data_IF_003559185230
#
_entry.id   IF_003559185230
#
_cell.length_a   1.000
_cell.length_b   1.000
_cell.length_c   1.000
_cell.angle_alpha   90.00
_cell.angle_beta   90.00
_cell.angle_gamma   90.00
#
_symmetry.space_group_name_H-M   'P 1'
#
loop_
_entity.id
_entity.type
_entity.pdbx_description
1 polymer ?
#
# COMPACT_ATOMS: atom_id res chain seq x y z
N UNK A 1 19.31 -22.16 8.35
CA UNK A 1 18.69 -22.26 7.31
C UNK A 1 19.80 -21.97 6.03
N UNK A 2 19.95 -22.26 5.40
CA UNK A 2 21.18 -21.78 4.02
C UNK A 2 20.09 -21.06 2.90
N UNK A 3 20.14 -20.30 2.13
CA UNK A 3 19.69 -19.63 1.26
C UNK A 3 20.43 -19.81 0.36
N UNK A 4 19.90 -20.05 -1.02
CA UNK A 4 21.05 -20.25 -2.33
C UNK A 4 20.93 -19.30 -3.18
N UNK A 5 19.97 -18.64 -3.54
CA UNK A 5 19.40 -17.69 -3.93
C UNK A 5 18.20 -16.90 -3.63
N UNK A 6 18.56 -15.93 -3.55
CA UNK A 6 17.21 -14.90 -3.55
C UNK A 6 16.72 -14.12 -4.66
N UNK A 7 14.82 -14.22 -4.41
CA UNK A 7 14.57 -13.89 -6.01
C UNK A 7 13.63 -12.16 -5.17
N UNK A 8 13.81 -11.25 -5.65
CA UNK A 8 13.13 -10.05 -5.53
C UNK A 8 12.37 -9.65 -6.44
N UNK A 9 11.18 -9.45 -6.28
CA UNK A 9 9.79 -9.01 -7.58
C UNK A 9 9.42 -7.77 -7.03
N UNK A 10 9.66 -6.46 -7.58
CA UNK A 10 9.70 -5.04 -6.94
C UNK A 10 9.40 -4.05 -7.70
N UNK A 11 9.16 -2.82 -7.24
CA UNK A 11 9.02 -1.66 -8.01
C UNK A 11 7.56 -0.90 -7.94
N UNK A 12 6.84 -1.83 -8.43
CA UNK A 12 5.03 -1.71 -8.60
C UNK A 12 5.33 -0.68 -6.58
N UNK A 13 5.29 -1.26 -6.01
CA UNK A 13 4.67 -0.69 -4.49
C UNK A 13 5.77 0.41 -3.95
N UNK A 14 6.50 0.54 -4.62
CA UNK A 14 7.46 1.63 -3.91
C UNK A 14 6.62 2.83 -4.73
N UNK A 15 7.09 2.59 -5.94
CA UNK A 15 6.23 3.56 -6.57
C UNK A 15 4.63 3.76 -6.55
N UNK A 16 4.07 3.05 -6.25
CA UNK A 16 2.56 3.17 -5.80
C UNK A 16 1.94 3.57 -4.68
N UNK A 17 2.36 3.07 -3.54
CA UNK A 17 1.84 3.26 -2.58
C UNK A 17 2.04 4.20 -1.53
N UNK A 18 3.15 5.40 -1.41
CA UNK A 18 3.23 6.45 -0.74
C UNK A 18 3.07 7.40 -1.26
N UNK A 19 2.63 7.68 -2.58
CA UNK A 19 2.23 8.76 -3.24
C UNK A 19 0.28 8.17 -2.79
N UNK A 20 0.34 7.49 -2.65
CA UNK A 20 -1.65 6.98 -2.21
C UNK A 20 -1.84 6.92 -0.74
N UNK A 21 -0.87 6.63 0.28
CA UNK A 21 -0.76 6.90 0.90
C UNK A 21 -1.04 7.99 1.86
N UNK A 22 0.41 8.84 1.76
CA UNK A 22 1.42 9.84 2.52
C UNK A 22 1.26 11.11 1.53
N UNK A 23 1.27 11.17 0.43
CA UNK A 23 1.34 12.32 -0.12
C UNK A 23 0.19 13.66 0.38
N UNK A 24 -0.88 13.42 0.80
CA UNK A 24 -1.92 14.84 1.46
C UNK A 24 -0.90 14.54 2.96
N UNK A 25 -0.36 13.99 3.56
CA UNK A 25 -0.18 13.58 4.93
C UNK A 25 1.25 14.19 6.01
N UNK A 26 2.22 14.93 4.82
CA UNK A 26 3.74 14.96 5.46
C UNK A 26 4.24 13.87 6.22
N UNK A 27 3.51 12.60 5.61
CA UNK A 27 4.55 11.34 6.04
C UNK A 27 5.38 10.83 5.59
N UNK A 28 6.54 10.96 5.56
CA UNK A 28 7.86 10.74 5.12
C UNK A 28 7.33 8.85 4.31
N UNK A 29 8.01 9.29 2.63
CA UNK A 29 7.22 8.26 2.02
C UNK A 29 8.02 6.99 1.93
N UNK A 30 9.22 7.24 2.66
CA UNK A 30 10.07 5.82 2.62
C UNK A 30 9.81 4.92 4.03
N UNK A 31 8.74 5.72 4.68
CA UNK A 31 8.60 4.69 5.91
C UNK A 31 7.28 3.17 5.03
N UNK A 32 7.41 2.52 6.44
CA UNK A 32 6.54 1.15 5.86
C UNK A 32 4.56 1.79 5.58
N UNK A 33 4.59 0.85 4.95
CA UNK A 33 2.99 0.87 4.62
C UNK A 33 1.98 1.24 5.59
N UNK A 34 0.54 1.66 5.77
CA UNK A 34 0.36 2.03 6.82
C UNK A 34 1.02 2.54 8.46
N UNK A 35 2.12 3.35 8.08
CA UNK A 35 3.08 3.39 8.92
C UNK A 35 2.51 4.33 10.31
N UNK A 36 1.12 5.91 9.58
CA UNK A 36 0.86 5.99 10.79
C UNK A 36 -0.28 5.53 11.68
N UNK A 37 -0.54 4.51 10.96
CA UNK A 37 -2.04 3.62 12.20
C UNK A 37 -0.77 2.54 12.54
N UNK A 38 0.29 2.13 12.58
CA UNK A 38 1.58 1.03 13.00
C UNK A 38 1.79 2.47 14.45
N UNK A 39 2.08 3.15 14.03
CA UNK A 39 3.21 4.15 14.82
C UNK A 39 1.74 4.78 16.16
N UNK A 40 0.54 4.99 15.41
CA UNK A 40 -0.53 5.38 16.33
C UNK A 40 -0.83 3.69 17.49
N UNK A 41 -0.49 3.04 16.59
CA UNK A 41 -0.47 2.23 17.50
C UNK A 41 0.07 1.70 18.96
N UNK A 42 1.38 2.54 18.73
CA UNK A 42 2.55 2.48 19.50
C UNK A 42 2.16 3.23 20.69
N UNK A 43 0.71 4.30 20.82
CA UNK A 43 0.83 5.42 21.54
C UNK A 43 -1.08 5.06 21.42
N UNK A 44 -2.06 4.75 22.24
CA UNK A 44 -3.13 5.08 22.38
C UNK A 44 -3.32 6.46 23.06
N UNK A 45 -3.25 7.15 22.06
CA UNK A 45 -3.33 8.58 22.39
C UNK A 45 -4.63 8.96 22.72
N UNK A 46 -4.64 9.91 23.54
CA UNK A 46 -5.88 10.65 23.82
C UNK A 46 -6.83 10.73 22.39
N UNK A 47 -6.72 11.43 21.42
CA UNK A 47 -7.30 11.16 20.05
C UNK A 47 -8.42 9.23 19.74
N UNK A 48 -6.98 8.78 20.13
CA UNK A 48 -7.90 6.90 19.86
C UNK A 48 -8.61 6.81 20.92
N UNK A 49 -8.50 6.93 22.45
CA UNK A 49 -8.86 6.76 23.48
C UNK A 49 -10.69 7.51 23.15
N UNK A 50 -10.77 8.72 22.74
CA UNK A 50 -11.75 9.83 22.03
C UNK A 50 -12.40 9.00 21.87
N UNK A 51 -12.26 8.58 20.39
CA UNK A 51 -12.85 7.66 19.25
C UNK A 51 -13.31 5.96 19.51
N UNK A 52 -12.48 5.84 20.23
CA UNK A 52 -13.08 3.94 20.50
C UNK A 52 -14.29 3.96 21.70
N UNK A 53 -14.02 5.34 22.38
CA UNK A 53 -15.55 5.73 23.28
C UNK A 53 -16.65 6.21 22.64
N UNK A 54 -16.28 7.24 21.64
CA UNK A 54 -17.50 7.45 20.56
C UNK A 54 -18.23 5.96 19.95
N UNK A 55 -17.63 5.61 19.68
CA UNK A 55 -17.80 4.52 18.89
C UNK A 55 -18.55 3.16 19.87
N UNK A 56 -17.70 2.89 21.26
CA UNK A 56 -18.20 2.13 22.35
C UNK A 56 -19.51 2.96 22.58
N UNK A 57 -19.89 4.30 22.75
CA UNK A 57 -21.52 5.12 22.88
C UNK A 57 -22.15 4.91 22.02
N UNK A 58 -21.99 4.98 20.61
CA UNK A 58 -22.68 4.53 19.59
C UNK A 58 -23.22 2.93 19.60
N UNK A 59 -22.36 2.13 19.81
CA UNK A 59 -22.62 0.61 20.26
C UNK A 59 -24.11 0.29 21.37
N UNK A 60 -23.51 1.20 22.54
CA UNK A 60 -24.47 1.06 23.71
C UNK A 60 -25.83 1.85 22.97
N UNK A 61 -25.78 2.94 22.29
CA UNK A 61 -26.84 3.67 21.79
C UNK A 61 -27.91 2.47 20.97
N UNK A 62 -27.12 1.87 20.10
CA UNK A 62 -27.80 0.91 19.27
C UNK A 62 -28.61 0.15 20.01
N UNK A 63 -28.19 -0.44 21.31
CA UNK A 63 -28.33 -1.83 22.09
C UNK A 63 -29.41 -0.91 22.89
N UNK A 64 -29.45 0.26 23.60
CA UNK A 64 -30.33 0.16 23.90
C UNK A 64 -31.46 0.33 23.35
N UNK A 65 -31.62 0.92 22.18
CA UNK A 65 -32.46 1.37 20.96
C UNK A 65 -33.46 0.19 21.01
N UNK A 66 -32.79 -0.86 20.54
CA UNK A 66 -33.30 -2.81 20.23
C UNK A 66 -34.13 -2.88 22.14
N UNK A 67 -33.47 -2.61 22.93
CA UNK A 67 -34.14 -3.33 24.17
C UNK A 67 -35.45 -2.40 24.07
N UNK A 68 -35.45 -0.88 23.94
CA UNK A 68 -36.43 -0.37 24.18
C UNK A 68 -37.84 -0.58 23.05
N UNK A 69 -37.79 -0.98 22.02
CA UNK A 69 -38.45 -1.92 21.00
C UNK A 69 -39.21 -2.86 21.34
N UNK A 70 -39.06 -3.41 22.82
CA UNK A 70 -39.69 -4.79 23.91
C UNK A 70 -41.12 -3.85 24.11
N UNK A 71 -42.22 -5.66 23.66
CA UNK A 71 -43.47 -4.50 24.01
C UNK A 71 -43.92 -3.83 25.31
N UNK A 72 -43.26 -4.48 26.66
CA UNK A 72 -43.96 -3.63 27.93
C UNK A 72 -42.48 -2.28 27.78
N UNK A 73 -41.62 -2.22 27.20
CA UNK A 73 -40.92 -0.66 27.83
C UNK A 73 -41.26 -0.07 26.52
N UNK A 74 -41.89 -0.17 25.02
CA UNK A 74 -42.31 0.65 24.36
C UNK A 74 -43.81 1.62 24.65
N UNK A 75 -44.32 0.73 25.60
CA UNK A 75 -45.82 1.19 26.24
C UNK A 75 -45.51 1.74 27.22
N UNK A 76 -44.50 2.06 28.17
CA UNK A 76 -44.12 2.48 29.17
C UNK A 76 -43.39 4.40 29.12
N UNK A 77 -44.44 4.79 29.84
CA UNK A 77 -43.99 6.35 28.94
C UNK A 77 -43.03 7.02 30.22
N UNK A 78 -42.60 6.28 31.81
CA UNK A 78 -41.87 6.75 32.27
C UNK A 78 -40.10 5.97 31.40
N UNK A 79 -40.30 4.37 31.23
CA UNK A 79 -39.14 4.03 30.41
C UNK A 79 -38.57 5.00 29.31
N UNK A 80 -39.67 5.39 28.43
CA UNK A 80 -39.07 5.92 27.24
C UNK A 80 -38.75 7.50 27.77
N UNK A 81 -39.29 8.23 28.85
CA UNK A 81 -38.78 9.52 29.18
C UNK A 81 -37.28 9.09 29.95
N UNK A 82 -37.02 8.11 30.60
CA UNK A 82 -35.54 7.84 31.21
C UNK A 82 -34.36 7.55 29.59
N UNK A 83 -35.56 6.41 28.65
CA UNK A 83 -34.52 6.50 27.94
C UNK A 83 -34.18 7.55 26.64
N UNK A 84 -35.03 8.37 26.92
CA UNK A 84 -35.22 9.98 26.22
C UNK A 84 -34.03 10.70 26.72
N UNK A 85 -33.93 10.97 27.91
CA UNK A 85 -32.89 12.01 29.16
C UNK A 85 -31.55 10.90 28.73
N UNK A 86 -31.92 10.21 28.85
CA UNK A 86 -30.17 9.40 29.14
C UNK A 86 -29.29 8.90 27.07
N UNK A 87 -30.25 8.86 26.10
CA UNK A 87 -30.27 8.77 25.01
C UNK A 87 -29.73 10.51 24.66
N UNK A 88 -30.26 11.38 25.26
CA UNK A 88 -30.36 12.75 24.90
C UNK A 88 -28.68 13.44 25.31
N UNK A 89 -28.71 12.61 26.72
CA UNK A 89 -27.07 12.91 27.68
C UNK A 89 -25.75 12.42 27.07
N UNK A 90 -25.98 11.26 25.93
CA UNK A 90 -25.03 10.15 25.33
C UNK A 90 -24.73 11.11 23.94
N UNK A 91 -25.76 11.31 23.88
CA UNK A 91 -25.82 12.44 22.20
C UNK A 91 -24.70 13.33 22.46
N UNK A 92 -25.08 14.17 23.77
CA UNK A 92 -24.55 15.08 24.02
C UNK A 92 -22.86 15.08 24.06
N UNK A 93 -22.72 13.91 24.61
CA UNK A 93 -21.41 13.28 25.39
C UNK A 93 -20.78 12.37 24.07
N UNK A 94 -20.78 12.34 23.15
CA UNK A 94 -20.49 11.91 21.45
C UNK A 94 -20.29 13.43 20.61
N UNK A 95 -21.27 14.58 20.83
CA UNK A 95 -21.22 15.90 20.01
C UNK A 95 -19.43 16.16 20.76
N UNK A 96 -19.45 16.37 22.51
CA UNK A 96 -17.95 17.11 22.50
C UNK A 96 -16.87 15.97 22.30
N UNK A 97 -17.31 14.66 22.60
CA UNK A 97 -16.19 13.61 22.40
C UNK A 97 -15.45 13.94 20.55
N UNK A 98 -16.78 14.37 20.13
CA UNK A 98 -16.20 14.79 18.58
C UNK A 98 -15.97 16.02 17.91
N UNK A 99 -15.88 17.02 19.07
CA UNK A 99 -15.07 18.37 19.17
C UNK A 99 -14.49 18.20 19.37
N UNK A 100 -13.64 17.81 20.78
CA UNK A 100 -12.47 17.56 21.48
C UNK A 100 -11.76 16.86 20.45
N UNK A 101 -11.97 15.43 19.45
CA UNK A 101 -11.57 14.59 18.19
C UNK A 101 -10.96 16.01 17.55
N UNK A 102 -12.00 16.23 16.84
CA UNK A 102 -11.48 17.51 16.03
C UNK A 102 -10.07 18.73 16.40
N UNK A 103 -10.90 18.97 17.86
CA UNK A 103 -9.35 19.70 18.08
C UNK A 103 -7.76 19.15 17.73
N UNK A 104 -7.47 17.64 17.73
CA UNK A 104 -6.36 16.99 17.38
C UNK A 104 -6.15 17.43 15.94
N UNK A 105 -7.28 17.66 14.61
CA UNK A 105 -6.94 17.79 13.44
C UNK A 105 -6.47 18.25 13.43
N UNK A 106 -6.19 19.53 13.91
CA UNK A 106 -5.15 20.82 13.67
C UNK A 106 -3.17 20.52 14.39
N UNK A 107 -3.27 19.72 15.28
CA UNK A 107 -2.10 19.82 15.52
C UNK A 107 -1.05 18.76 14.88
N UNK A 108 0.10 19.30 14.79
CA UNK A 108 1.20 18.54 14.39
C UNK A 108 1.09 17.19 14.74
N UNK A 109 1.21 16.03 13.41
CA UNK A 109 1.44 15.01 13.79
C UNK A 109 2.49 15.00 14.23
N UNK A 110 2.54 13.72 15.59
CA UNK A 110 4.17 13.57 16.49
C UNK A 110 5.04 13.28 15.32
N UNK A 111 6.58 13.85 15.90
CA UNK A 111 7.26 13.30 15.18
C UNK A 111 7.80 11.85 14.91
N UNK A 112 7.79 10.93 15.28
CA UNK A 112 7.72 9.42 15.55
C UNK A 112 6.19 9.05 13.98
N UNK A 113 5.56 9.95 13.82
CA UNK A 113 4.71 9.12 12.75
C UNK A 113 4.89 10.18 11.53
N UNK A 114 5.59 11.01 11.42
CA UNK A 114 5.67 11.93 10.32
C UNK A 114 7.16 11.95 9.64
N UNK A 115 8.11 11.60 10.62
CA UNK A 115 9.69 11.35 10.18
C UNK A 115 9.78 12.82 10.05
N UNK A 116 11.16 12.95 9.56
CA UNK A 116 11.67 13.89 8.86
C UNK A 116 10.81 14.51 7.87
N UNK A 117 10.32 16.05 8.37
CA UNK A 117 9.75 17.12 7.54
C UNK A 117 10.44 16.41 5.91
N UNK A 118 8.99 15.96 5.02
CA UNK A 118 9.27 15.91 3.68
C UNK A 118 8.00 16.85 2.68
N UNK A 119 8.35 17.92 2.47
CA UNK A 119 7.42 18.29 1.78
C UNK A 119 7.41 18.20 -0.03
N UNK A 120 6.20 17.84 -0.51
CA UNK A 120 6.61 17.12 -2.06
C UNK A 120 4.95 18.10 -2.53
N UNK A 121 5.42 18.79 -4.04
CA UNK A 121 4.38 19.35 -4.39
C UNK A 121 3.61 18.74 -5.65
N UNK A 122 4.61 17.99 -5.87
CA UNK A 122 3.89 16.75 -6.77
C UNK A 122 4.15 15.04 -6.54
N UNK A 123 3.38 14.47 -6.51
CA UNK A 123 4.09 12.78 -6.68
C UNK A 123 4.91 12.86 -7.69
N UNK A 124 5.52 13.68 -8.80
CA UNK A 124 6.75 13.58 -9.32
C UNK A 124 7.86 13.82 -8.89
N UNK A 125 7.98 14.71 -7.93
CA UNK A 125 8.93 14.67 -6.60
C UNK A 125 9.00 13.63 -5.69
N UNK A 126 8.21 13.02 -5.01
CA UNK A 126 7.96 12.08 -4.24
C UNK A 126 8.70 11.17 -4.66
N UNK A 127 8.26 10.32 -5.96
CA UNK A 127 8.47 9.34 -6.78
C UNK A 127 10.34 9.48 -7.20
N UNK A 128 10.74 10.99 -7.60
CA UNK A 128 12.24 10.94 -7.64
C UNK A 128 13.34 11.15 -6.41
N UNK A 129 12.28 11.25 -5.01
CA UNK A 129 13.12 10.43 -3.79
C UNK A 129 13.22 9.26 -3.54
N UNK A 130 11.87 8.69 -4.60
CA UNK A 130 11.86 6.93 -3.84
C UNK A 130 12.64 6.28 -4.13
N UNK A 131 13.17 6.71 -5.91
CA UNK A 131 14.11 5.85 -6.18
C UNK A 131 15.46 5.63 -6.37
N UNK A 132 15.86 6.55 -5.61
CA UNK A 132 17.56 6.56 -5.33
C UNK A 132 17.64 5.42 -4.20
N UNK A 133 16.39 5.45 -3.31
CA UNK A 133 16.31 4.28 -2.03
C UNK A 133 16.27 3.11 -2.65
N UNK A 134 15.51 3.06 -3.51
CA UNK A 134 15.02 1.71 -4.07
C UNK A 134 16.27 1.19 -4.68
N UNK A 135 17.19 1.66 -5.44
CA UNK A 135 18.29 1.69 -5.57
C UNK A 135 19.53 1.37 -5.11
N UNK A 136 19.37 1.75 -4.08
CA UNK A 136 20.23 1.92 -2.91
C UNK A 136 19.76 0.69 -2.23
N UNK A 137 18.65 0.35 -1.62
CA UNK A 137 18.10 -1.05 -1.06
C UNK A 137 18.68 -2.10 -1.76
N UNK A 138 18.80 -1.94 -3.02
CA UNK A 138 18.73 -3.24 -3.81
C UNK A 138 20.69 -3.16 -4.23
N UNK A 139 21.52 -2.71 -3.95
CA UNK A 139 22.71 -2.29 -4.36
C UNK A 139 23.35 -3.51 -3.00
N UNK A 140 22.40 -2.60 -1.54
CA UNK A 140 22.46 -2.99 -0.23
C UNK A 140 22.74 -4.85 -0.26
N UNK A 141 21.19 -5.30 -0.54
CA UNK A 141 20.83 -6.40 -0.75
C UNK A 141 21.57 -7.47 -1.45
N UNK A 142 22.04 -7.07 -2.96
CA UNK A 142 23.21 -8.03 -3.21
C UNK A 142 24.53 -7.75 -2.65
N UNK A 143 25.25 -6.96 -2.11
CA UNK A 143 26.43 -7.07 -1.49
C UNK A 143 26.08 -7.94 -0.55
N UNK A 144 25.20 -7.89 0.46
CA UNK A 144 24.76 -8.93 1.60
C UNK A 144 24.80 -9.98 0.90
N UNK A 145 23.83 -10.68 -0.34
CA UNK A 145 23.92 -11.77 -0.86
C UNK A 145 25.23 -12.16 -1.04
N UNK A 146 25.95 -11.24 -2.02
CA UNK A 146 27.25 -11.89 -2.43
C UNK A 146 28.11 -12.56 -0.96
N UNK A 147 28.40 -11.35 0.02
CA UNK A 147 29.02 -11.98 1.01
C UNK A 147 28.90 -12.98 1.67
N UNK A 148 27.45 -13.71 1.25
CA UNK A 148 26.68 -14.90 1.89
C UNK A 148 27.01 -16.60 1.02
N UNK A 149 27.73 -15.36 -0.16
CA UNK A 149 27.42 -16.91 -1.18
C UNK A 149 25.88 -17.17 -1.59
N UNK A 150 25.17 -16.12 -1.56
CA UNK A 150 23.81 -16.29 -2.68
C UNK A 150 23.87 -15.38 -3.80
N UNK A 151 22.67 -16.02 -4.38
CA UNK A 151 22.94 -15.63 -5.88
C UNK A 151 21.20 -13.97 -5.39
N UNK A 152 21.58 -13.12 -5.89
CA UNK A 152 20.57 -11.96 -5.91
C UNK A 152 20.13 -11.62 -7.29
N UNK A 153 18.66 -12.02 -7.81
CA UNK A 153 18.07 -11.43 -8.41
C UNK A 153 16.73 -10.29 -8.86
N UNK A 154 17.24 -9.58 -9.38
CA UNK A 154 15.85 -8.85 -9.34
C UNK A 154 15.11 -8.45 -10.56
N UNK A 155 13.66 -8.14 -10.27
CA UNK A 155 12.45 -8.42 -11.29
C UNK A 155 11.73 -6.49 -11.33
N UNK A 156 11.68 -6.04 -12.01
CA UNK A 156 11.02 -5.55 -11.95
C UNK A 156 9.29 -6.09 -12.58
N UNK A 157 8.35 -5.36 -11.86
CA UNK A 157 7.20 -6.97 -12.00
C UNK A 157 6.64 -6.02 -13.26
N UNK A 158 5.71 -6.15 -14.33
CA UNK A 158 4.33 -5.69 -14.99
C UNK A 158 2.91 -5.02 -14.21
N UNK A 159 2.56 -4.19 -14.81
CA UNK A 159 1.42 -3.51 -14.10
C UNK A 159 0.81 -3.07 -15.42
N UNK A 160 -0.94 -2.91 -15.46
CA UNK A 160 -1.78 -2.63 -16.43
C UNK A 160 -1.41 -1.57 -17.08
N UNK A 161 -1.11 -0.52 -16.11
CA UNK A 161 -1.43 1.15 -16.34
C UNK A 161 0.07 1.56 -16.74
N UNK A 162 1.41 0.96 -17.21
CA UNK A 162 2.34 1.22 -18.03
C UNK A 162 2.21 0.62 -19.65
N UNK A 163 2.31 1.83 -20.21
CA UNK A 163 2.51 2.17 -21.51
C UNK A 163 2.63 0.31 -22.22
N UNK A 164 1.94 0.25 -22.77
CA UNK A 164 2.76 -1.07 -23.78
C UNK A 164 2.84 -2.41 -22.92
N UNK A 165 2.45 -2.19 -22.04
CA UNK A 165 2.43 -3.83 -21.09
C UNK A 165 2.07 -5.07 -21.62
N UNK A 166 1.16 -4.71 -22.26
CA UNK A 166 -0.02 -5.77 -22.95
C UNK A 166 -1.21 -5.36 -24.00
N UNK A 167 -1.80 -5.84 -25.12
CA UNK A 167 -2.61 -5.53 -25.52
C UNK A 167 -4.09 -6.21 -23.85
N UNK A 168 -4.70 -5.05 -23.71
CA UNK A 168 -5.82 -5.13 -22.94
C UNK A 168 -7.06 -5.29 -23.90
N UNK A 169 -7.62 -6.60 -23.98
CA UNK A 169 -9.07 -6.45 -24.70
C UNK A 169 -10.25 -5.64 -23.80
N UNK A 170 -11.11 -5.48 -24.49
CA UNK A 170 -12.43 -4.73 -23.57
C UNK A 170 -12.94 -5.48 -22.60
N UNK A 171 -12.82 -6.29 -22.83
CA UNK A 171 -13.31 -7.47 -21.03
C UNK A 171 -12.57 -7.40 -19.63
N UNK A 172 -11.45 -7.51 -20.18
CA UNK A 172 -10.09 -7.46 -19.09
C UNK A 172 -9.88 -5.33 -18.74
N UNK A 173 -10.34 -5.02 -19.58
CA UNK A 173 -10.06 -3.51 -19.40
C UNK A 173 -11.38 -2.74 -18.91
N UNK A 174 -12.48 -3.58 -18.15
CA UNK A 174 -13.88 -3.45 -17.36
C UNK A 174 -13.13 -3.69 -16.20
N UNK A 175 -12.12 -4.71 -15.81
CA UNK A 175 -11.93 -5.16 -14.60
C UNK A 175 -10.73 -4.69 -14.09
N UNK A 176 -9.74 -4.41 -15.18
CA UNK A 176 -8.20 -3.93 -14.93
C UNK A 176 -7.65 -2.30 -14.71
N UNK A 177 -8.86 -1.95 -15.41
CA UNK A 177 -8.42 -0.53 -15.88
C UNK A 177 -9.70 0.47 -15.67
N UNK A 178 -9.04 1.03 -14.23
CA UNK A 178 -9.80 2.36 -13.50
C UNK A 178 -8.91 3.60 -13.97
N UNK A 179 -9.81 4.52 -14.61
CA UNK A 179 -8.52 5.73 -15.16
C UNK A 179 -8.73 6.62 -14.02
N UNK A 180 -9.37 6.53 -12.53
CA UNK A 180 -8.92 7.67 -11.33
C UNK A 180 -8.23 6.84 -10.51
N UNK A 181 -7.69 6.01 -10.47
CA UNK A 181 -6.86 5.07 -9.98
C UNK A 181 -5.52 5.63 -9.50
N UNK A 182 -5.40 5.64 -8.26
CA UNK A 182 -4.29 6.55 -7.82
C UNK A 182 -3.31 5.65 -8.53
N UNK A 183 -2.38 4.47 -7.92
CA UNK A 183 -1.53 3.86 -8.92
C UNK A 183 -1.54 3.83 -9.86
N UNK A 184 -2.21 4.41 -10.82
CA UNK A 184 -2.03 4.65 -12.53
C UNK A 184 -1.30 5.54 -12.88
N UNK A 185 -1.70 6.90 -12.22
CA UNK A 185 -0.93 8.18 -12.69
C UNK A 185 0.55 7.83 -11.72
N UNK A 186 0.90 7.04 -10.62
CA UNK A 186 1.63 6.83 -10.22
C UNK A 186 3.19 5.91 -10.93
N UNK A 187 2.17 4.87 -11.49
CA UNK A 187 3.25 3.60 -12.64
C UNK A 187 3.37 4.78 -13.60
N UNK A 188 2.40 5.34 -13.98
CA UNK A 188 2.69 6.15 -15.90
C UNK A 188 4.33 7.20 -15.49
N UNK A 189 4.41 7.25 -14.52
CA UNK A 189 5.44 8.63 -14.23
C UNK A 189 6.94 7.47 -13.47
N UNK A 190 6.36 6.61 -13.14
CA UNK A 190 7.57 5.87 -12.04
C UNK A 190 8.20 4.47 -12.72
N UNK A 191 7.28 3.99 -13.48
CA UNK A 191 7.79 2.71 -14.23
C UNK A 191 8.83 3.59 -15.15
N UNK A 192 8.80 4.51 -16.25
CA UNK A 192 9.90 4.96 -17.09
C UNK A 192 11.23 5.01 -16.07
N UNK A 193 11.27 6.01 -14.68
CA UNK A 193 11.84 5.60 -13.72
C UNK A 193 12.93 4.53 -13.27
N UNK A 194 12.11 3.77 -13.07
CA UNK A 194 12.17 2.50 -12.05
C UNK A 194 12.65 1.34 -13.59
N UNK A 195 12.89 1.80 -14.84
CA UNK A 195 13.47 1.03 -15.88
C UNK A 195 14.82 1.21 -16.30
N UNK A 196 14.80 3.06 -16.51
CA UNK A 196 16.18 3.48 -16.56
C UNK A 196 17.08 2.94 -15.15
N UNK A 197 16.79 3.22 -14.37
CA UNK A 197 17.83 2.79 -12.90
C UNK A 197 17.91 1.54 -13.00
N UNK A 198 17.02 0.55 -13.24
CA UNK A 198 17.02 -1.27 -13.77
C UNK A 198 18.31 -1.22 -14.51
N UNK A 199 18.86 -0.59 -15.48
CA UNK A 199 19.69 -0.45 -16.17
C UNK A 199 21.02 -0.01 -15.29
N UNK A 200 20.81 0.93 -14.72
CA UNK A 200 22.36 1.25 -13.81
C UNK A 200 22.29 0.23 -12.83
N UNK A 201 21.60 -0.88 -11.85
CA UNK A 201 21.45 -1.50 -11.18
C UNK A 201 22.34 -2.70 -11.62
N UNK A 202 21.95 -3.10 -13.58
CA UNK A 202 22.62 -3.65 -14.04
C UNK A 202 24.36 -3.58 -14.53
N UNK A 203 24.27 -2.64 -14.33
CA UNK A 203 25.51 -1.98 -14.64
C UNK A 203 26.35 -1.94 -13.28
N UNK A 204 25.96 -1.98 -12.49
CA UNK A 204 26.20 -2.42 -10.78
C UNK A 204 26.37 -3.69 -10.72
N UNK A 205 26.22 -5.10 -11.17
CA UNK A 205 26.64 -6.14 -11.57
C UNK A 205 25.46 -6.91 -10.09
N UNK A 206 24.28 -6.72 -10.37
CA UNK A 206 22.91 -6.86 -9.92
C UNK A 206 22.11 -7.73 -11.51
N UNK A 207 21.91 -8.99 -11.36
CA UNK A 207 21.01 -9.40 -12.19
C UNK A 207 19.59 -8.92 -11.87
N UNK A 208 19.65 -7.97 -13.04
CA UNK A 208 18.49 -7.39 -12.83
C UNK A 208 17.77 -7.91 -14.18
N UNK A 209 16.29 -8.08 -14.13
CA UNK A 209 15.40 -8.45 -15.67
C UNK A 209 13.91 -7.35 -15.38
N UNK A 210 13.94 -6.89 -16.50
CA UNK A 210 12.57 -5.72 -16.48
C UNK A 210 11.40 -7.09 -17.51
N UNK A 211 10.56 -6.97 -16.25
CA UNK A 211 9.35 -7.41 -16.97
C UNK A 211 7.84 -6.88 -17.36
N UNK A 212 8.38 -5.42 -17.45
CA UNK A 212 7.14 -4.57 -17.34
C UNK A 212 6.41 -4.83 -18.77
N UNK A 213 6.85 -5.62 -19.67
CA UNK A 213 6.95 -6.02 -21.24
C UNK A 213 6.09 -7.51 -20.94
N UNK A 214 6.14 -8.37 -19.91
CA UNK A 214 6.42 -9.71 -20.08
C UNK A 214 4.99 -10.42 -20.92
N UNK A 215 4.05 -9.69 -20.93
CA UNK A 215 2.78 -10.08 -21.33
C UNK A 215 2.52 -9.34 -22.54
N UNK A 216 3.43 -8.41 -23.51
CA UNK A 216 3.68 -7.89 -24.68
C UNK A 216 2.73 -8.97 -25.46
N UNK A 217 2.79 -10.29 -25.74
CA UNK A 217 2.51 -11.16 -26.47
C UNK A 217 0.61 -11.86 -26.33
N UNK A 218 0.28 -11.22 -24.60
CA UNK A 218 -0.88 -12.12 -24.47
C UNK A 218 -1.61 -11.44 -24.45
N UNK A 219 -2.86 -11.52 -25.40
CA UNK A 219 -4.11 -10.58 -25.43
C UNK A 219 -4.87 -11.25 -24.67
N UNK A 220 -5.29 -12.54 -24.52
CA UNK A 220 -6.33 -13.35 -22.82
C UNK A 220 -5.89 -12.18 -22.07
N UNK A 221 -7.03 -12.16 -21.30
CA UNK A 221 -7.23 -11.74 -19.96
C UNK A 221 -6.52 -12.18 -19.09
N UNK A 222 -5.87 -11.57 -18.23
CA UNK A 222 -4.45 -11.92 -17.21
C UNK A 222 -4.43 -11.00 -15.56
N UNK A 223 -5.15 -9.97 -16.00
CA UNK A 223 -5.52 -8.86 -14.73
C UNK A 223 -6.69 -9.53 -14.20
N UNK A 224 -6.98 -9.49 -12.81
CA UNK A 224 -8.35 -9.97 -12.22
C UNK A 224 -8.97 -8.51 -11.32
N UNK A 225 -8.29 -7.45 -11.46
CA UNK A 225 -8.60 -6.20 -10.22
C UNK A 225 -7.75 -5.10 -11.23
N UNK A 226 -8.37 -3.77 -11.16
CA UNK A 226 -7.78 -2.71 -10.71
C UNK A 226 -6.59 -2.33 -10.23
N UNK A 227 -5.87 -3.40 -9.72
CA UNK A 227 -4.98 -3.05 -8.57
C UNK A 227 -3.68 -3.19 -9.45
N UNK A 228 -3.20 -4.87 -9.25
CA UNK A 228 -2.69 -5.27 -10.41
C UNK A 228 -2.21 -6.96 -10.26
N UNK A 229 -3.71 -7.56 -9.53
CA UNK A 229 -3.32 -8.78 -9.71
C UNK A 229 -3.71 -9.40 -10.87
N UNK A 230 -3.18 -10.73 -10.89
CA UNK A 230 -2.94 -11.73 -12.26
C UNK A 230 -4.20 -12.87 -11.71
N UNK A 231 -4.39 -13.51 -12.78
CA UNK A 231 -5.24 -15.20 -12.55
C UNK A 231 -3.98 -15.85 -12.24
N UNK A 232 -4.31 -17.08 -12.76
CA UNK A 232 -3.65 -18.34 -12.13
C UNK A 232 -2.38 -18.10 -14.04
N UNK A 233 -3.07 -18.05 -14.80
CA UNK A 233 -2.38 -17.98 -16.33
C UNK A 233 -1.32 -16.96 -16.54
N UNK A 234 -1.87 -15.37 -16.01
CA UNK A 234 -0.72 -14.61 -15.49
C UNK A 234 0.14 -14.87 -14.82
N UNK A 235 0.09 -15.76 -13.64
CA UNK A 235 1.15 -15.85 -12.03
C UNK A 235 1.73 -17.01 -13.44
N UNK A 236 1.41 -17.79 -14.11
CA UNK A 236 2.36 -19.23 -14.56
C UNK A 236 3.42 -18.57 -15.81
N UNK A 237 2.81 -17.79 -16.34
CA UNK A 237 3.42 -16.90 -17.65
C UNK A 237 5.26 -15.52 -16.93
N UNK A 238 4.37 -14.89 -15.61
CA UNK A 238 5.35 -14.66 -14.95
C UNK A 238 6.42 -15.30 -14.35
N UNK A 239 6.34 -16.43 -13.68
CA UNK A 239 6.98 -17.05 -12.83
C UNK A 239 7.87 -18.11 -13.97
N UNK A 240 7.29 -18.10 -15.05
CA UNK A 240 8.21 -18.72 -16.38
C UNK A 240 9.25 -17.99 -16.69
N UNK A 241 8.93 -16.53 -16.50
CA UNK A 241 10.00 -15.68 -17.21
C UNK A 241 11.08 -15.59 -16.06
N UNK A 242 10.79 -15.57 -14.48
CA UNK A 242 11.22 -14.78 -13.53
C UNK A 242 12.44 -16.72 -13.75
N UNK A 243 11.90 -17.71 -13.65
CA UNK A 243 12.63 -19.09 -14.03
C UNK A 243 13.72 -18.91 -15.24
N UNK A 244 13.36 -18.51 -16.38
CA UNK A 244 14.06 -18.70 -17.15
C UNK A 244 15.65 -17.65 -17.52
N UNK A 245 14.64 -16.29 -16.26
CA UNK A 245 16.14 -15.81 -16.50
C UNK A 245 17.02 -15.59 -15.19
N UNK A 246 16.65 -16.56 -13.87
CA UNK A 246 17.14 -17.39 -13.65
C UNK A 246 18.04 -18.55 -13.52
N UNK A 247 17.68 -19.31 -14.72
CA UNK A 247 18.93 -20.18 -15.06
C UNK A 247 19.44 -19.48 -16.40
N UNK A 248 19.40 -18.49 -16.68
CA UNK A 248 20.41 -17.76 -17.57
C UNK A 248 21.19 -17.15 -16.66
N UNK A 249 20.91 -16.37 -15.73
CA UNK A 249 21.66 -15.60 -14.77
C UNK A 249 22.70 -16.95 -14.32
N UNK A 250 22.15 -17.81 -13.42
CA UNK A 250 23.45 -19.02 -13.34
C UNK A 250 23.93 -19.76 -13.69
N UNK A 251 23.85 -19.77 -15.13
CA UNK A 251 24.85 -20.17 -16.51
C UNK A 251 25.93 -19.08 -16.96
N UNK A 252 25.59 -17.99 -16.69
CA UNK A 252 26.51 -16.69 -16.80
C UNK A 252 27.64 -16.32 -15.63
N UNK A 253 27.33 -17.34 -14.77
CA UNK A 253 28.79 -16.86 -13.43
C UNK A 253 29.42 -18.41 -14.19
N UNK A 254 31.14 -17.49 -14.32
CA UNK A 254 31.96 -18.48 -14.41
C UNK A 254 32.21 -19.42 -13.22
N UNK A 255 31.74 -20.93 -13.42
CA UNK A 255 32.61 -21.65 -12.70
C UNK A 255 33.87 -21.64 -11.45
N UNK A 256 33.86 -21.28 -10.67
CA UNK A 256 34.78 -21.21 -9.74
C UNK A 256 35.89 -22.53 -9.84
#
# INVERSE_FOLDING_TARGET
AHLDILINIDGFNEIALPPAEYFGSRVNPLYPRSWPMIAAGLDLGEPTVILANIIQMHRNKKFWATKMQTELLQRSYFANAIWKMTNDITTQKISDAQRTLKSFENKKQPYFITGPSTHYENISEMIGDIIPTWKKSSIQLNKLCKANNIQYFHFLQPNQYYKKSKPIGEIEAKVALREDHPYGKAVKIGYPLLRNTGLDLKAEGIQFADLTQVFINHPEPLYEDDCCHFNQLGNDILATAVGRAVVAGLKAIPRQ
#
